data_IF_174142590506
#
_entry.id   IF_174142590506
#
_cell.length_a   1.000
_cell.length_b   1.000
_cell.length_c   1.000
_cell.angle_alpha   90.00
_cell.angle_beta   90.00
_cell.angle_gamma   90.00
#
_symmetry.space_group_name_H-M   'P 1'
#
loop_
_entity.id
_entity.type
_entity.pdbx_description
1 polymer ?
#
# COMPACT_ATOMS: atom_id res chain seq x y z
N UNK A 1 4.11 24.07 29.00
CA UNK A 1 4.28 24.71 27.85
C UNK A 1 3.06 25.62 27.58
N UNK A 2 3.30 26.76 27.71
CA UNK A 2 2.18 27.87 27.67
C UNK A 2 1.82 27.91 26.45
N UNK A 3 -0.05 27.76 26.37
CA UNK A 3 -0.33 27.95 25.15
C UNK A 3 -0.19 29.82 24.73
N UNK A 4 0.05 29.43 23.44
CA UNK A 4 0.46 31.09 22.96
C UNK A 4 -1.12 31.27 22.55
N UNK A 5 -1.56 32.56 22.87
CA UNK A 5 -3.11 32.72 22.35
C UNK A 5 -2.19 33.98 20.88
N UNK A 6 -2.74 34.00 19.65
CA UNK A 6 -2.86 34.28 18.87
C UNK A 6 -3.62 35.69 18.59
N UNK A 7 -3.12 37.22 18.43
CA UNK A 7 -3.80 38.06 18.31
C UNK A 7 -4.68 38.09 16.67
N UNK A 8 -6.09 38.98 17.06
CA UNK A 8 -6.93 39.31 16.15
C UNK A 8 -6.32 39.48 14.48
N UNK A 9 -5.31 39.98 14.60
CA UNK A 9 -4.48 40.66 12.84
C UNK A 9 -4.07 39.15 12.68
N UNK A 10 -3.18 38.51 13.43
CA UNK A 10 -2.31 36.99 13.74
C UNK A 10 -3.00 36.32 12.63
N UNK A 11 -4.55 36.07 13.38
CA UNK A 11 -5.89 34.85 12.81
C UNK A 11 -5.92 35.58 11.69
N UNK A 12 -5.98 36.61 11.18
CA UNK A 12 -6.32 37.47 10.15
C UNK A 12 -5.55 36.91 8.92
N UNK A 13 -4.59 37.13 9.17
CA UNK A 13 -3.08 37.05 8.17
C UNK A 13 -2.79 35.75 7.80
N UNK A 14 -3.19 35.04 8.70
CA UNK A 14 -3.33 33.29 8.75
C UNK A 14 -4.57 33.03 7.61
N UNK A 15 -5.41 33.33 7.96
CA UNK A 15 -7.06 32.95 6.88
C UNK A 15 -6.83 33.71 5.85
N UNK A 16 -6.43 34.97 5.69
CA UNK A 16 -5.63 35.31 3.99
C UNK A 16 -4.89 34.95 3.44
N UNK A 17 -3.46 34.15 4.23
CA UNK A 17 -2.29 32.98 3.52
C UNK A 17 -2.92 32.18 3.18
N UNK A 18 -4.21 31.72 4.47
CA UNK A 18 -5.16 30.02 3.36
C UNK A 18 -5.99 30.13 2.32
N UNK A 19 -6.76 31.26 2.04
CA UNK A 19 -7.26 32.01 1.10
C UNK A 19 -6.43 32.58 0.23
N UNK A 20 -5.13 32.52 -0.04
CA UNK A 20 -4.10 32.80 -0.93
C UNK A 20 -3.52 31.60 -1.85
N UNK A 21 -4.07 30.65 -1.07
CA UNK A 21 -3.53 29.30 -1.69
C UNK A 21 -5.00 29.23 -2.88
N UNK A 22 -4.44 29.53 -3.96
CA UNK A 22 -5.45 29.86 -5.43
C UNK A 22 -5.30 28.21 -5.63
N UNK A 23 -6.53 27.33 -5.41
CA UNK A 23 -7.50 26.83 -6.30
C UNK A 23 -6.83 26.75 -7.67
N UNK A 24 -5.77 26.10 -8.14
CA UNK A 24 -5.34 25.68 -9.44
C UNK A 24 -6.82 26.02 -10.51
N UNK A 25 -6.98 26.93 -11.16
CA UNK A 25 -8.05 27.19 -12.17
C UNK A 25 -8.52 25.98 -13.23
N UNK A 26 -7.22 24.92 -12.83
CA UNK A 26 -7.23 23.93 -13.80
C UNK A 26 -6.82 22.40 -13.06
N UNK A 27 -7.32 22.66 -11.53
CA UNK A 27 -7.50 21.33 -10.53
C UNK A 27 -8.57 21.09 -10.78
N UNK A 28 -9.33 19.87 -11.70
CA UNK A 28 -10.10 19.22 -12.03
C UNK A 28 -10.30 17.74 -10.91
N UNK A 29 -9.30 17.27 -9.88
CA UNK A 29 -8.81 16.37 -9.27
C UNK A 29 -10.40 16.07 -8.42
N UNK A 30 -11.05 16.86 -8.20
CA UNK A 30 -12.58 16.85 -7.46
C UNK A 30 -13.46 16.43 -8.10
N UNK A 31 -13.48 16.51 -10.06
CA UNK A 31 -14.63 15.93 -10.97
C UNK A 31 -14.33 15.09 -10.61
N UNK A 32 -15.85 13.86 -10.69
CA UNK A 32 -15.88 12.44 -10.85
C UNK A 32 -15.05 12.19 -12.08
N UNK A 33 -14.72 12.39 -13.01
CA UNK A 33 -14.10 12.17 -14.38
C UNK A 33 -12.82 13.25 -14.87
N UNK A 34 -12.76 13.72 -13.94
CA UNK A 34 -11.26 14.44 -14.01
C UNK A 34 -11.03 14.98 -15.90
N UNK A 35 -11.75 15.92 -16.24
CA UNK A 35 -11.61 16.75 -18.04
C UNK A 35 -12.87 17.93 -17.16
N UNK A 36 -12.38 19.19 -18.16
CA UNK A 36 -12.49 20.63 -17.80
C UNK A 36 -13.58 20.62 -18.30
N UNK A 37 -14.64 19.79 -19.41
CA UNK A 37 -15.92 19.79 -20.01
C UNK A 37 -16.80 19.33 -19.23
N UNK A 38 -16.39 18.34 -18.21
CA UNK A 38 -17.21 17.61 -17.05
C UNK A 38 -17.51 18.45 -16.13
N UNK A 39 -15.89 18.97 -15.59
CA UNK A 39 -16.12 19.68 -14.52
C UNK A 39 -17.41 21.24 -14.66
N UNK A 40 -17.39 21.62 -16.05
CA UNK A 40 -18.18 22.67 -16.46
C UNK A 40 -19.37 22.36 -16.00
N UNK A 41 -20.17 21.12 -16.97
CA UNK A 41 -21.71 20.93 -16.67
C UNK A 41 -21.81 20.20 -15.11
N UNK A 42 -20.88 19.81 -14.12
CA UNK A 42 -21.60 19.39 -13.03
C UNK A 42 -21.17 20.97 -12.42
N UNK A 43 -20.66 21.71 -12.75
CA UNK A 43 -21.06 23.11 -12.29
C UNK A 43 -22.44 23.95 -12.56
N UNK A 44 -22.64 23.77 -13.81
CA UNK A 44 -23.83 24.33 -14.60
C UNK A 44 -24.97 23.25 -13.68
N UNK A 45 -25.14 22.09 -13.45
CA UNK A 45 -26.03 21.74 -13.07
C UNK A 45 -26.26 22.11 -11.65
N UNK A 46 -25.40 21.96 -10.26
CA UNK A 46 -25.29 22.28 -9.17
C UNK A 46 -25.30 23.57 -9.13
N UNK A 47 -25.44 24.78 -10.34
CA UNK A 47 -26.39 26.23 -10.11
C UNK A 47 -27.71 25.55 -10.10
N UNK A 48 -28.48 25.14 -11.50
CA UNK A 48 -29.63 24.72 -11.39
C UNK A 48 -30.19 24.37 -10.34
N UNK A 49 -29.71 23.40 -9.48
CA UNK A 49 -30.24 22.78 -8.83
C UNK A 49 -30.20 24.09 -6.94
N UNK A 50 -29.82 24.72 -6.89
CA UNK A 50 -29.45 25.43 -6.19
C UNK A 50 -30.19 27.23 -6.13
N UNK A 51 -30.87 27.22 -7.42
CA UNK A 51 -32.06 27.92 -7.55
C UNK A 51 -33.35 28.07 -7.46
N UNK A 52 -33.44 26.54 -6.84
CA UNK A 52 -34.67 25.93 -7.34
C UNK A 52 -35.59 26.38 -5.45
N UNK A 53 -34.67 27.16 -4.80
CA UNK A 53 -35.25 28.10 -3.71
C UNK A 53 -36.52 29.22 -4.42
N UNK A 54 -36.61 29.18 -5.54
CA UNK A 54 -37.94 30.32 -5.90
C UNK A 54 -38.80 29.58 -6.98
N UNK A 55 -40.16 29.18 -5.99
CA UNK A 55 -41.25 28.50 -6.57
C UNK A 55 -41.43 29.11 -7.86
N UNK A 56 -41.78 27.43 -8.28
CA UNK A 56 -42.24 28.07 -10.02
C UNK A 56 -41.44 27.97 -11.23
N UNK A 57 -40.67 26.83 -11.48
CA UNK A 57 -40.79 25.91 -12.77
C UNK A 57 -40.25 24.85 -12.34
N UNK A 58 -40.63 23.73 -12.79
CA UNK A 58 -40.47 22.27 -12.77
C UNK A 58 -39.52 22.46 -14.34
N UNK A 59 -38.04 23.19 -14.19
CA UNK A 59 -37.21 23.25 -15.42
C UNK A 59 -36.67 21.85 -15.72
N UNK A 60 -37.09 20.85 -16.61
CA UNK A 60 -37.12 19.73 -16.73
C UNK A 60 -35.01 19.65 -16.74
N UNK A 61 -34.83 18.64 -16.64
CA UNK A 61 -33.43 18.63 -16.73
C UNK A 61 -32.73 18.64 -18.27
N UNK A 62 -31.80 19.85 -18.72
CA UNK A 62 -31.38 20.01 -19.77
C UNK A 62 -31.34 18.94 -20.58
N UNK A 63 -31.78 18.62 -22.02
CA UNK A 63 -31.18 17.87 -23.24
C UNK A 63 -29.95 17.33 -23.01
N UNK A 64 -29.45 18.70 -23.10
CA UNK A 64 -27.48 18.63 -22.97
C UNK A 64 -27.12 18.29 -22.04
N UNK A 65 -27.72 18.12 -20.57
CA UNK A 65 -27.00 17.67 -19.01
C UNK A 65 -27.13 16.14 -19.68
N UNK A 66 -28.26 15.75 -20.00
CA UNK A 66 -28.32 13.73 -20.11
C UNK A 66 -27.83 13.53 -21.33
N UNK A 67 -27.36 14.17 -22.07
CA UNK A 67 -26.63 13.70 -23.19
C UNK A 67 -24.87 14.29 -23.33
N UNK A 68 -24.77 15.11 -22.55
CA UNK A 68 -23.12 15.07 -21.80
C UNK A 68 -22.68 14.68 -20.76
N UNK A 69 -23.41 13.87 -20.06
CA UNK A 69 -23.11 12.68 -18.88
C UNK A 69 -22.40 11.86 -19.45
N UNK A 70 -21.80 10.72 -18.46
CA UNK A 70 -21.72 9.67 -18.51
C UNK A 70 -22.25 8.62 -17.40
N UNK A 71 -22.46 7.47 -17.58
CA UNK A 71 -23.49 6.47 -17.25
C UNK A 71 -22.28 5.45 -16.56
N UNK A 72 -22.31 5.31 -15.37
CA UNK A 72 -21.73 4.22 -14.79
C UNK A 72 -22.40 2.73 -14.07
N UNK A 73 -21.83 1.90 -14.26
CA UNK A 73 -22.53 0.59 -14.18
C UNK A 73 -21.27 -0.04 -12.86
N UNK A 74 -22.47 -0.11 -11.66
CA UNK A 74 -21.93 -1.02 -10.23
C UNK A 74 -23.22 -1.99 -9.97
N UNK A 75 -22.44 -3.10 -9.28
CA UNK A 75 -23.21 -3.82 -8.47
C UNK A 75 -23.58 -3.57 -7.31
N UNK A 76 -25.40 -4.06 -7.28
CA UNK A 76 -25.68 -3.41 -5.65
C UNK A 76 -24.87 -4.58 -4.68
N UNK A 77 -25.17 -4.05 -3.67
CA UNK A 77 -24.42 -4.40 -2.37
C UNK A 77 -25.09 -6.29 -2.18
N UNK A 78 -25.44 -7.02 -2.97
CA UNK A 78 -25.75 -8.01 -2.57
C UNK A 78 -25.35 -9.05 -3.81
N UNK A 79 -25.24 -8.04 -4.89
CA UNK A 79 -24.16 -9.21 -6.35
C UNK A 79 -25.38 -9.07 -7.39
N UNK A 80 -26.59 -8.88 -6.89
CA UNK A 80 -27.49 -9.77 -8.10
C UNK A 80 -28.26 -8.74 -8.90
N UNK A 81 -27.62 -7.33 -8.87
CA UNK A 81 -28.74 -6.43 -10.23
C UNK A 81 -27.44 -5.87 -10.73
N UNK A 82 -27.41 -5.18 -11.72
CA UNK A 82 -26.30 -3.57 -11.67
C UNK A 82 -27.57 -2.72 -11.67
N UNK A 83 -26.87 -1.60 -11.25
CA UNK A 83 -27.55 0.08 -11.12
C UNK A 83 -26.59 0.80 -11.87
N UNK A 84 -27.17 1.63 -13.15
CA UNK A 84 -26.55 2.83 -13.64
C UNK A 84 -26.85 4.24 -12.64
N UNK A 85 -25.87 4.83 -12.69
CA UNK A 85 -25.76 6.04 -12.41
C UNK A 85 -25.01 6.89 -13.07
N UNK A 86 -26.00 7.73 -13.63
CA UNK A 86 -25.19 8.86 -14.13
C UNK A 86 -24.88 10.19 -13.20
N UNK A 87 -23.47 10.45 -13.81
CA UNK A 87 -22.52 11.66 -13.15
C UNK A 87 -23.05 12.82 -13.02
N UNK A 88 -23.68 13.02 -13.82
CA UNK A 88 -23.94 14.67 -13.89
C UNK A 88 -25.54 14.84 -12.88
N UNK A 89 -26.50 14.05 -14.16
CA UNK A 89 -28.22 14.20 -13.09
C UNK A 89 -27.88 13.58 -11.79
N UNK A 90 -26.75 12.85 -11.49
CA UNK A 90 -26.95 11.61 -10.41
C UNK A 90 -28.57 10.59 -10.19
N UNK A 91 -28.67 10.71 -11.47
CA UNK A 91 -29.94 9.66 -11.52
C UNK A 91 -29.52 8.31 -11.50
N UNK A 92 -30.64 7.28 -11.02
CA UNK A 92 -30.36 6.06 -11.01
C UNK A 92 -31.44 4.78 -11.35
N UNK A 93 -30.60 3.83 -11.84
CA UNK A 93 -32.15 3.37 -12.37
C UNK A 93 -31.39 1.84 -12.79
N UNK A 94 -32.44 0.97 -12.37
CA UNK A 94 -31.81 -0.24 -12.57
C UNK A 94 -31.91 -1.01 -14.20
N UNK A 95 -32.58 -0.20 -15.17
CA UNK A 95 -32.76 -0.54 -16.37
C UNK A 95 -31.45 0.02 -17.25
N UNK A 96 -30.80 -0.85 -18.33
CA UNK A 96 -29.92 0.10 -19.29
C UNK A 96 -30.27 1.06 -19.66
N UNK A 97 -29.57 2.41 -20.00
CA UNK A 97 -30.36 3.31 -20.40
C UNK A 97 -29.35 3.23 -21.98
N UNK A 98 -30.62 3.78 -22.52
CA UNK A 98 -30.24 3.79 -24.21
C UNK A 98 -28.76 4.44 -24.63
N UNK A 99 -28.12 5.33 -23.71
CA UNK A 99 -26.67 6.38 -24.19
C UNK A 99 -26.06 5.51 -23.12
N UNK A 100 -26.21 4.62 -22.54
CA UNK A 100 -24.99 3.41 -22.32
C UNK A 100 -23.93 2.98 -22.86
N UNK A 101 -23.04 3.72 -23.22
CA UNK A 101 -21.70 2.87 -23.87
C UNK A 101 -21.17 1.96 -22.49
N UNK A 102 -21.36 0.44 -22.83
CA UNK A 102 -20.26 -0.28 -21.83
C UNK A 102 -19.21 0.00 -22.44
N UNK A 103 -18.28 0.33 -21.02
CA UNK A 103 -17.19 0.39 -20.78
C UNK A 103 -16.58 -1.04 -21.15
N UNK A 104 -15.75 -0.80 -22.00
CA UNK A 104 -14.73 -2.42 -23.09
C UNK A 104 -14.41 -3.12 -21.89
N UNK A 105 -15.07 -4.23 -21.37
CA UNK A 105 -15.14 -5.20 -20.46
C UNK A 105 -14.00 -5.55 -20.27
N UNK A 106 -13.17 -4.81 -19.17
CA UNK A 106 -12.30 -5.34 -18.47
C UNK A 106 -11.89 -6.56 -18.17
N UNK A 107 -12.20 -7.71 -19.17
CA UNK A 107 -12.02 -8.97 -19.05
C UNK A 107 -11.37 -8.95 -20.51
N UNK A 108 -9.73 -9.00 -19.93
CA UNK A 108 -8.83 -9.71 -20.54
C UNK A 108 -8.73 -9.90 -21.97
N UNK A 109 -8.68 -8.93 -22.41
CA UNK A 109 -8.14 -9.18 -23.75
C UNK A 109 -7.04 -7.55 -24.50
N UNK A 110 -6.36 -7.63 -24.54
CA UNK A 110 -5.14 -6.93 -24.68
C UNK A 110 -5.21 -6.42 -26.30
N UNK A 111 -5.84 -5.29 -26.51
CA UNK A 111 -5.30 -4.27 -27.77
C UNK A 111 -4.24 -3.62 -27.38
N UNK A 112 -3.10 -3.74 -28.57
CA UNK A 112 -1.65 -3.82 -28.18
C UNK A 112 -1.08 -2.30 -28.25
N UNK A 113 -1.91 -0.98 -27.77
CA UNK A 113 -1.42 0.46 -28.10
C UNK A 113 -0.79 1.08 -26.57
N UNK A 114 -1.37 0.33 -25.58
CA UNK A 114 -0.64 0.84 -23.99
C UNK A 114 0.61 0.33 -22.95
N UNK A 115 0.70 -0.76 -23.42
CA UNK A 115 1.37 -1.72 -22.55
C UNK A 115 2.66 -1.77 -22.30
N UNK A 116 3.42 -0.94 -21.85
CA UNK A 116 5.32 -1.18 -21.52
C UNK A 116 5.13 -1.58 -20.65
N UNK A 117 4.00 -2.12 -19.37
CA UNK A 117 4.23 -2.61 -18.26
C UNK A 117 4.78 -4.34 -18.29
N UNK A 118 5.93 -3.78 -18.03
CA UNK A 118 6.97 -5.16 -17.83
C UNK A 118 6.49 -6.16 -17.11
N UNK A 119 5.27 -7.23 -17.12
CA UNK A 119 5.19 -7.97 -17.76
C UNK A 119 6.75 -8.65 -16.06
N UNK A 120 5.61 -8.73 -14.75
CA UNK A 120 6.55 -8.75 -13.53
C UNK A 120 7.31 -10.59 -13.65
N UNK A 121 8.50 -11.17 -13.61
CA UNK A 121 9.09 -12.16 -13.72
C UNK A 121 8.46 -13.14 -12.49
N UNK A 122 7.52 -14.26 -13.04
CA UNK A 122 6.75 -15.70 -12.82
C UNK A 122 7.85 -16.65 -12.27
N UNK A 123 8.12 -17.32 -11.24
CA UNK A 123 8.81 -18.31 -11.07
C UNK A 123 8.07 -19.38 -10.64
N UNK A 124 8.47 -20.42 -10.55
CA UNK A 124 7.76 -21.84 -10.07
C UNK A 124 8.80 -21.45 -8.84
N UNK A 125 8.34 -22.14 -7.96
CA UNK A 125 8.81 -22.43 -5.99
C UNK A 125 10.41 -23.13 -6.65
N UNK A 126 10.61 -24.03 -7.34
CA UNK A 126 11.73 -24.56 -7.51
C UNK A 126 12.95 -23.84 -7.59
N UNK A 127 12.39 -22.73 -8.50
CA UNK A 127 13.74 -21.96 -9.15
C UNK A 127 14.13 -20.80 -7.42
N UNK A 128 12.88 -20.71 -7.11
CA UNK A 128 13.05 -19.66 -5.67
C UNK A 128 14.68 -19.70 -5.28
N UNK A 129 15.60 -20.44 -4.59
CA UNK A 129 16.64 -20.17 -4.85
C UNK A 129 17.40 -19.64 -5.64
N UNK A 130 17.43 -20.28 -7.30
CA UNK A 130 18.26 -19.84 -8.05
C UNK A 130 18.01 -18.20 -8.05
N UNK A 131 16.62 -17.28 -7.93
CA UNK A 131 16.30 -16.40 -7.77
C UNK A 131 16.96 -15.70 -6.71
N UNK A 132 16.52 -15.66 -5.38
CA UNK A 132 17.27 -15.33 -4.15
C UNK A 132 19.00 -14.79 -4.21
N UNK A 133 19.55 -15.85 -5.38
CA UNK A 133 21.05 -16.12 -5.15
C UNK A 133 21.41 -14.71 -6.23
N UNK A 134 20.58 -14.70 -7.09
CA UNK A 134 20.68 -13.61 -8.52
C UNK A 134 20.30 -12.28 -7.58
N UNK A 135 19.50 -12.15 -6.87
CA UNK A 135 18.96 -10.85 -5.87
C UNK A 135 19.89 -10.25 -5.50
N UNK A 136 20.48 -11.15 -4.29
CA UNK A 136 21.91 -11.23 -3.71
C UNK A 136 23.07 -11.14 -4.55
N UNK A 137 23.44 -11.16 -5.64
CA UNK A 137 24.41 -10.92 -6.61
C UNK A 137 24.04 -9.16 -6.82
N UNK A 138 22.48 -9.17 -7.30
CA UNK A 138 22.82 -7.63 -7.84
C UNK A 138 22.26 -6.95 -6.88
N UNK A 139 22.73 -7.06 -5.46
CA UNK A 139 22.35 -6.15 -4.44
C UNK A 139 21.19 -5.90 -4.23
N UNK A 140 19.83 -6.60 -4.11
CA UNK A 140 18.74 -6.14 -3.81
C UNK A 140 17.98 -7.11 -2.79
N UNK A 141 17.06 -6.79 -1.98
CA UNK A 141 16.16 -7.62 -1.46
C UNK A 141 14.88 -8.00 -2.60
N UNK A 142 14.86 -9.10 -2.54
CA UNK A 142 13.70 -9.49 -2.94
C UNK A 142 12.43 -9.58 -2.17
N UNK A 143 11.26 -9.24 -2.73
CA UNK A 143 9.80 -9.12 -2.27
C UNK A 143 9.05 -10.26 -2.96
N UNK A 144 8.57 -11.45 -2.00
CA UNK A 144 7.93 -12.53 -3.20
C UNK A 144 6.29 -12.09 -2.81
N UNK A 145 5.63 -12.26 -4.59
CA UNK A 145 4.34 -12.21 -4.05
C UNK A 145 3.79 -13.12 -4.72
N UNK A 146 3.11 -13.60 -3.87
CA UNK A 146 2.25 -15.30 -4.30
C UNK A 146 0.86 -15.30 -3.55
N UNK A 147 0.13 -16.07 -4.41
CA UNK A 147 -1.13 -16.46 -3.66
C UNK A 147 -0.95 -16.76 -2.24
N UNK A 148 -2.21 -17.52 -1.73
CA UNK A 148 -2.27 -18.19 -0.33
C UNK A 148 -1.58 -19.32 -0.50
N UNK A 149 -2.03 -20.38 -1.28
CA UNK A 149 -1.33 -21.52 -1.49
C UNK A 149 0.13 -21.73 -2.02
N UNK A 150 0.66 -20.87 -2.60
CA UNK A 150 2.07 -20.84 -2.85
C UNK A 150 2.52 -20.19 -1.30
N UNK A 151 2.11 -18.78 -0.45
CA UNK A 151 2.62 -18.99 0.55
C UNK A 151 2.79 -19.68 1.58
N UNK A 152 2.41 -20.47 2.47
CA UNK A 152 2.64 -21.34 2.98
C UNK A 152 3.70 -22.48 2.57
N UNK A 153 3.47 -22.71 1.12
CA UNK A 153 5.16 -23.53 0.62
C UNK A 153 6.11 -22.79 0.59
N UNK A 154 5.95 -21.18 0.47
CA UNK A 154 7.34 -20.43 0.67
C UNK A 154 7.95 -20.19 2.00
N UNK A 155 6.94 -20.12 3.17
CA UNK A 155 7.34 -19.94 4.30
C UNK A 155 7.68 -21.31 4.64
N UNK A 156 7.41 -22.00 4.78
CA UNK A 156 8.26 -23.71 4.95
C UNK A 156 9.14 -23.70 4.29
N UNK A 157 9.45 -23.23 3.04
CA UNK A 157 10.81 -23.21 2.35
C UNK A 157 11.69 -22.98 3.31
N UNK A 158 11.51 -21.38 3.89
CA UNK A 158 12.33 -20.82 4.73
C UNK A 158 12.69 -21.22 6.30
N UNK A 159 11.48 -21.97 6.93
CA UNK A 159 11.90 -22.83 7.91
C UNK A 159 12.17 -23.65 7.76
N UNK A 160 13.23 -24.29 6.61
CA UNK A 160 14.04 -25.47 6.46
C UNK A 160 15.71 -24.91 6.66
N UNK A 161 15.74 -23.82 5.29
CA UNK A 161 16.69 -22.97 5.18
C UNK A 161 16.74 -21.78 5.82
N UNK A 162 16.34 -20.86 6.37
CA UNK A 162 16.94 -19.78 7.69
C UNK A 162 15.52 -19.79 8.45
N UNK A 163 15.29 -18.11 8.38
CA UNK A 163 14.88 -18.22 9.78
C UNK A 163 13.42 -17.10 9.43
N UNK A 164 12.08 -17.05 9.61
CA UNK A 164 10.75 -16.11 9.93
C UNK A 164 10.46 -15.81 10.63
N UNK A 165 10.06 -14.30 10.43
CA UNK A 165 9.92 -13.52 11.25
C UNK A 165 8.18 -12.93 10.71
N UNK A 166 7.17 -13.56 11.79
CA UNK A 166 5.82 -13.67 11.21
C UNK A 166 5.48 -11.91 11.52
N UNK A 167 4.59 -11.73 11.16
CA UNK A 167 4.87 -10.06 10.54
C UNK A 167 2.79 -9.95 11.14
N UNK A 168 2.15 -10.98 11.47
CA UNK A 168 0.86 -11.07 11.53
C UNK A 168 0.68 -10.24 13.44
N UNK A 169 0.83 -10.37 14.29
CA UNK A 169 1.63 -9.60 15.51
C UNK A 169 1.09 -8.41 15.16
N UNK A 170 2.19 -8.05 14.41
CA UNK A 170 2.46 -6.16 14.63
C UNK A 170 1.27 -5.63 13.43
N UNK A 171 0.72 -6.51 12.44
CA UNK A 171 -0.43 -5.80 11.91
C UNK A 171 -1.67 -5.94 12.34
N UNK A 172 -2.09 -6.76 12.83
CA UNK A 172 -3.58 -7.43 13.61
C UNK A 172 -3.16 -6.72 14.80
N UNK A 173 -2.45 -6.66 15.70
CA UNK A 173 -2.05 -6.26 17.00
C UNK A 173 -2.62 -7.59 18.08
N UNK A 174 -2.59 -7.22 19.70
CA UNK A 174 -2.97 -8.01 20.34
C UNK A 174 -4.18 -8.73 20.87
N UNK A 175 -4.92 -7.56 20.10
CA UNK A 175 -6.89 -8.36 20.11
C UNK A 175 -6.98 -9.17 19.45
N UNK A 176 -6.51 -9.80 18.31
CA UNK A 176 -6.55 -10.53 17.45
C UNK A 176 -5.85 -11.49 17.22
N UNK A 177 -4.78 -11.57 17.77
CA UNK A 177 -3.75 -12.70 17.68
C UNK A 177 -3.12 -13.13 19.33
N UNK A 178 -4.16 -13.14 20.49
CA UNK A 178 -3.42 -12.97 21.60
C UNK A 178 -2.03 -12.73 21.73
N UNK A 179 -1.04 -11.73 21.12
CA UNK A 179 0.26 -11.48 21.44
C UNK A 179 0.62 -9.83 21.60
N UNK A 180 0.85 -9.37 22.54
CA UNK A 180 1.60 -8.05 22.76
C UNK A 180 1.79 -7.42 21.96
N UNK A 181 2.48 -5.84 21.37
CA UNK A 181 2.74 -5.92 20.15
C UNK A 181 4.55 -5.78 20.95
N UNK A 182 5.22 -5.18 22.08
CA UNK A 182 6.03 -5.50 22.70
C UNK A 182 6.60 -7.03 22.46
N UNK A 183 5.55 -7.80 22.81
CA UNK A 183 6.73 -9.21 22.45
C UNK A 183 6.48 -9.58 20.97
N UNK A 184 5.75 -8.84 20.49
CA UNK A 184 5.51 -8.98 19.12
C UNK A 184 7.34 -8.87 17.98
N UNK A 185 7.27 -7.64 19.18
CA UNK A 185 8.29 -6.81 18.34
C UNK A 185 9.71 -7.54 19.10
N UNK A 186 9.58 -7.91 20.44
CA UNK A 186 10.71 -8.45 20.72
C UNK A 186 11.21 -10.18 20.43
N UNK A 187 10.04 -10.68 19.73
CA UNK A 187 10.31 -11.68 19.05
C UNK A 187 10.65 -11.82 17.66
N UNK A 188 10.46 -10.78 17.21
CA UNK A 188 11.05 -10.13 16.11
C UNK A 188 13.02 -9.57 16.06
N UNK A 189 12.76 -8.99 17.09
CA UNK A 189 14.16 -8.94 17.30
C UNK A 189 15.18 -10.42 17.52
N UNK A 190 14.64 -11.01 18.10
CA UNK A 190 15.25 -12.48 18.31
C UNK A 190 15.78 -12.97 17.20
N UNK A 191 14.90 -13.62 16.09
CA UNK A 191 14.86 -13.60 15.41
C UNK A 191 15.83 -13.16 14.13
N UNK A 192 15.50 -11.68 14.32
CA UNK A 192 16.53 -10.69 13.52
C UNK A 192 18.27 -11.29 13.78
N UNK A 193 17.97 -10.97 15.45
CA UNK A 193 19.54 -11.67 16.20
C UNK A 193 20.30 -13.34 15.49
N UNK A 194 19.21 -14.33 15.62
CA UNK A 194 19.27 -15.62 15.57
C UNK A 194 19.54 -15.48 13.88
N UNK A 195 19.16 -14.53 13.05
CA UNK A 195 19.27 -14.91 11.46
C UNK A 195 20.95 -14.08 11.07
N UNK A 196 21.15 -13.08 12.04
CA UNK A 196 22.73 -12.22 12.01
C UNK A 196 23.99 -13.37 12.36
N UNK A 197 23.65 -13.89 13.59
CA UNK A 197 24.29 -14.63 14.12
C UNK A 197 24.55 -15.91 13.38
N UNK A 198 23.57 -16.82 12.57
CA UNK A 198 24.05 -18.14 11.72
C UNK A 198 24.53 -17.12 10.31
N UNK A 199 24.33 -16.36 9.86
CA UNK A 199 24.14 -15.65 8.62
C UNK A 199 23.33 -16.34 7.66
N UNK A 200 22.12 -16.53 8.35
CA UNK A 200 21.18 -17.20 7.42
C UNK A 200 20.32 -15.99 6.93
N UNK A 201 19.10 -16.80 5.61
CA UNK A 201 18.49 -15.89 5.20
C UNK A 201 17.44 -15.37 6.29
N UNK A 202 16.72 -14.28 6.30
CA UNK A 202 15.67 -14.14 7.46
C UNK A 202 14.63 -13.42 6.44
N UNK A 203 13.31 -14.36 6.32
CA UNK A 203 12.15 -14.32 5.76
C UNK A 203 11.43 -13.15 6.61
N UNK A 204 10.81 -11.73 5.79
CA UNK A 204 10.19 -10.83 7.09
C UNK A 204 8.75 -11.66 6.14
N UNK A 205 7.90 -12.67 6.48
CA UNK A 205 6.30 -12.96 6.96
C UNK A 205 5.55 -11.67 6.74
N UNK A 206 4.95 -11.04 5.72
CA UNK A 206 4.23 -10.19 5.90
C UNK A 206 2.13 -10.68 5.87
N UNK A 207 2.25 -12.33 4.99
CA UNK A 207 1.15 -12.39 4.82
C UNK A 207 0.07 -11.79 4.19
N UNK A 208 -1.06 -11.49 4.46
CA UNK A 208 -2.19 -10.80 3.71
C UNK A 208 -2.94 -9.30 4.45
N UNK A 209 -1.46 -9.12 5.45
CA UNK A 209 -2.20 -7.75 6.26
C UNK A 209 -0.06 -7.24 6.65
N UNK A 210 0.09 -5.76 5.99
CA UNK A 210 1.20 -5.40 5.84
C UNK A 210 1.13 -4.36 7.21
N UNK A 211 2.24 -4.68 8.02
CA UNK A 211 2.53 -3.76 9.43
C UNK A 211 2.40 -2.55 8.82
N UNK A 212 2.64 -0.93 9.86
CA UNK A 212 2.72 -0.06 8.97
C UNK A 212 4.41 0.05 9.69
N UNK A 213 5.55 -0.43 8.67
CA UNK A 213 7.09 -0.13 9.19
C UNK A 213 7.40 1.16 8.88
N UNK A 214 7.01 1.95 8.28
CA UNK A 214 7.74 3.25 8.35
C UNK A 214 7.19 4.20 9.52
N UNK A 215 5.87 4.59 9.43
CA UNK A 215 5.55 5.16 11.24
C UNK A 215 5.45 4.72 12.55
N UNK A 216 5.36 3.13 12.23
CA UNK A 216 5.16 2.84 13.88
C UNK A 216 5.99 1.71 14.36
N UNK A 217 6.82 0.85 13.58
CA UNK A 217 7.46 -0.42 13.57
C UNK A 217 8.72 0.32 13.41
N UNK A 218 9.29 0.90 12.71
CA UNK A 218 10.51 0.95 12.55
C UNK A 218 10.69 2.62 12.98
N UNK A 219 10.21 3.05 14.17
CA UNK A 219 10.56 4.07 14.07
C UNK A 219 11.80 4.42 15.45
N UNK A 220 12.58 5.71 15.95
CA UNK A 220 13.45 6.06 16.79
C UNK A 220 13.43 5.16 18.29
N UNK A 221 12.01 5.13 18.27
CA UNK A 221 11.74 4.53 19.80
C UNK A 221 12.21 2.84 19.97
N UNK A 222 11.65 2.42 18.36
CA UNK A 222 11.66 1.02 18.14
C UNK A 222 13.20 0.35 17.77
N UNK A 223 13.90 1.11 17.30
CA UNK A 223 15.42 0.89 16.70
C UNK A 223 15.82 -0.44 17.41
N UNK A 224 15.58 -0.39 18.51
CA UNK A 224 16.40 -1.71 19.28
C UNK A 224 15.76 -2.84 18.83
N UNK A 225 14.21 -3.16 18.31
CA UNK A 225 14.21 -4.15 18.01
C UNK A 225 13.67 -4.56 16.73
N UNK A 226 13.52 -3.44 15.83
CA UNK A 226 13.76 -3.27 14.52
C UNK A 226 13.99 -1.96 13.84
N UNK A 227 15.01 -2.02 12.75
CA UNK A 227 15.63 -1.06 12.73
C UNK A 227 15.14 -1.15 11.22
N UNK A 228 15.16 0.19 10.80
CA UNK A 228 15.04 0.83 9.08
C UNK A 228 16.02 -0.49 8.34
N UNK A 229 17.18 -0.35 8.77
CA UNK A 229 18.49 -1.38 7.70
C UNK A 229 18.08 -2.44 7.53
N UNK A 230 17.09 -3.01 8.87
CA UNK A 230 16.28 -4.62 7.91
C UNK A 230 16.03 -4.55 6.51
N UNK A 231 15.61 -3.62 5.94
CA UNK A 231 14.75 -3.19 4.83
C UNK A 231 16.06 -2.37 3.86
N UNK A 232 17.41 -2.32 3.98
CA UNK A 232 18.45 -1.96 3.40
C UNK A 232 19.06 -3.22 2.80
N UNK A 233 19.57 -3.26 1.84
CA UNK A 233 20.51 -4.65 1.64
C UNK A 233 22.17 -4.19 1.75
N UNK A 234 22.44 -5.21 2.96
CA UNK A 234 23.68 -5.60 3.50
C UNK A 234 23.84 -4.49 4.18
N UNK A 235 22.77 -3.72 4.74
CA UNK A 235 23.12 -2.64 5.70
C UNK A 235 22.93 -2.53 7.16
N UNK A 236 22.07 -3.51 7.49
CA UNK A 236 22.03 -4.20 8.72
C UNK A 236 23.21 -4.98 9.36
N UNK A 237 24.40 -5.89 8.69
CA UNK A 237 25.09 -7.08 9.30
C UNK A 237 26.28 -5.92 8.73
N UNK A 238 26.67 -4.70 7.82
CA UNK A 238 27.60 -3.66 7.47
C UNK A 238 27.71 -3.16 8.57
N UNK A 239 26.82 -2.53 9.48
CA UNK A 239 26.83 -1.28 10.30
C UNK A 239 27.05 -1.55 11.81
N UNK A 240 27.80 -2.28 12.62
CA UNK A 240 28.44 -2.68 13.74
C UNK A 240 27.56 -1.70 14.94
N UNK A 241 27.27 -0.48 14.84
CA UNK A 241 26.63 -0.08 15.94
C UNK A 241 25.04 -0.14 15.64
N UNK A 242 24.23 -0.44 14.63
CA UNK A 242 23.18 -0.82 14.40
C UNK A 242 22.84 -2.64 14.83
N UNK A 243 23.53 -3.03 14.32
CA UNK A 243 23.60 -4.66 14.95
C UNK A 243 23.65 -4.63 16.58
N UNK A 244 24.65 -4.19 16.77
CA UNK A 244 24.61 -4.51 18.53
C UNK A 244 24.02 -3.70 18.98
N UNK A 245 23.26 -2.53 19.19
CA UNK A 245 21.93 -2.43 19.53
C UNK A 245 20.52 -3.32 19.77
N UNK A 246 21.08 -4.15 18.42
CA UNK A 246 19.25 -5.66 18.70
C UNK A 246 19.86 -6.18 19.61
N UNK A 247 21.39 -6.49 19.91
CA UNK A 247 21.88 -7.32 20.99
C UNK A 247 21.21 -7.50 22.39
N UNK A 248 20.78 -8.15 23.12
CA UNK A 248 20.85 -8.37 24.33
C UNK A 248 22.31 -8.96 25.03
N UNK A 249 22.45 -8.54 26.63
CA UNK A 249 23.84 -9.38 26.89
C UNK A 249 23.39 -11.02 26.64
N UNK A 250 22.22 -11.76 26.65
CA UNK A 250 21.91 -13.06 27.16
C UNK A 250 22.49 -13.72 25.03
N UNK A 251 22.27 -12.68 24.56
CA UNK A 251 22.30 -13.05 22.89
C UNK A 251 24.05 -12.94 22.38
N UNK A 252 24.78 -12.52 23.32
CA UNK A 252 26.21 -12.34 22.76
C UNK A 252 26.92 -13.69 22.89
N UNK A 253 27.69 -14.30 21.67
CA UNK A 253 28.97 -15.08 21.99
C UNK A 253 30.23 -14.48 22.52
N UNK A 254 30.09 -15.20 24.25
CA UNK A 254 31.66 -14.89 24.47
C UNK A 254 31.39 -13.09 24.62
N UNK A 255 30.67 -12.74 24.98
CA UNK A 255 30.69 -11.44 25.24
C UNK A 255 30.49 -10.20 24.03
N UNK A 256 30.80 -10.71 22.90
CA UNK A 256 30.27 -10.63 21.42
C UNK A 256 29.43 -10.73 20.46
N UNK A 257 28.94 -9.50 19.65
CA UNK A 257 27.78 -9.65 19.08
C UNK A 257 28.22 -10.15 17.95
N UNK A 258 27.70 -11.46 17.80
CA UNK A 258 28.45 -11.98 15.85
C UNK A 258 27.48 -11.93 15.01
N UNK A 259 27.87 -11.47 14.43
CA UNK A 259 27.59 -10.83 12.86
C UNK A 259 28.10 -12.10 11.73
N UNK A 260 27.73 -12.89 11.52
CA UNK A 260 27.81 -13.93 10.11
C UNK A 260 27.65 -13.50 8.74
N UNK A 261 28.96 -13.44 7.83
CA UNK A 261 28.35 -13.41 6.62
C UNK A 261 27.47 -14.31 5.87
N UNK A 262 26.82 -13.62 4.62
CA UNK A 262 25.80 -14.46 4.17
C UNK A 262 24.14 -13.76 4.97
N UNK A 263 24.45 -13.16 5.73
CA UNK A 263 23.03 -13.00 6.36
C UNK A 263 22.17 -12.11 5.08
N UNK A 264 21.29 -12.11 4.76
CA UNK A 264 19.93 -11.70 4.10
C UNK A 264 18.91 -11.66 4.35
N UNK A 265 18.03 -10.60 3.60
CA UNK A 265 16.75 -10.54 4.26
C UNK A 265 15.80 -10.69 2.83
N UNK A 266 14.78 -11.56 2.74
CA UNK A 266 13.55 -11.75 1.99
C UNK A 266 12.29 -10.83 2.69
N UNK A 267 11.22 -10.56 1.96
CA UNK A 267 10.15 -10.53 2.17
C UNK A 267 8.97 -11.43 1.61
N UNK A 268 8.06 -11.86 1.87
CA UNK A 268 6.65 -12.17 1.28
C UNK A 268 5.56 -11.50 1.81
N UNK A 269 4.28 -11.26 1.14
CA UNK A 269 3.62 -11.30 0.60
C UNK A 269 2.08 -11.41 -0.55
N UNK A 270 1.07 -11.59 0.35
CA UNK A 270 0.18 -12.39 -0.36
C UNK A 270 -0.63 -11.28 -1.08
N UNK A 271 -0.51 -12.00 -2.62
CA UNK A 271 -1.50 -11.27 -3.46
C UNK A 271 -2.73 -12.05 -3.98
N UNK A 272 -3.83 -11.56 -4.62
CA UNK A 272 -4.10 -9.74 -4.57
C UNK A 272 -4.29 -9.01 -3.22
N UNK A 273 -4.78 -9.62 -2.04
CA UNK A 273 -5.01 -8.47 -0.55
C UNK A 273 -3.85 -7.41 -0.37
N UNK A 274 -2.81 -7.38 -1.05
CA UNK A 274 -1.39 -6.61 -0.88
C UNK A 274 -1.74 -6.24 -2.07
N UNK A 275 -1.29 -4.94 -2.47
CA UNK A 275 -1.13 -4.18 -3.83
C UNK A 275 0.16 -3.65 -3.53
N UNK A 276 1.10 -3.22 -4.49
CA UNK A 276 2.43 -2.84 -4.37
C UNK A 276 2.46 -1.30 -3.59
N UNK A 277 1.70 -0.69 -4.13
CA UNK A 277 1.03 0.79 -3.61
C UNK A 277 1.06 0.38 -2.69
N UNK A 278 0.16 -0.21 -1.44
CA UNK A 278 -0.06 -0.21 -0.13
C UNK A 278 1.04 -0.92 0.64
N UNK A 279 1.97 -1.51 -0.19
CA UNK A 279 3.18 -2.09 0.80
C UNK A 279 4.24 -0.90 0.45
N UNK A 280 4.34 0.25 -0.71
CA UNK A 280 4.93 1.46 -0.94
C UNK A 280 5.02 2.44 0.52
N UNK A 281 3.79 2.47 0.32
CA UNK A 281 3.36 3.62 1.64
C UNK A 281 3.68 2.71 3.10
N UNK A 282 3.80 1.54 3.28
CA UNK A 282 3.99 1.32 4.59
C UNK A 282 5.46 0.54 5.04
N UNK A 283 5.98 0.27 3.83
CA UNK A 283 7.77 -0.57 4.09
C UNK A 283 8.60 0.87 3.77
N UNK A 284 9.45 0.91 4.11
CA UNK A 284 10.67 2.15 4.17
C UNK A 284 11.51 0.93 2.64
N UNK A 285 11.74 1.91 1.95
CA UNK A 285 12.82 1.30 0.78
C UNK A 285 12.56 0.55 -0.34
N UNK A 286 10.99 0.29 -0.05
CA UNK A 286 10.68 -0.73 -1.68
C UNK A 286 11.06 -0.51 -2.41
N UNK A 287 10.69 0.36 -3.25
CA UNK A 287 11.15 0.95 -4.70
C UNK A 287 12.95 0.10 -4.61
N UNK A 288 13.39 -0.23 -3.86
CA UNK A 288 14.85 -0.55 -4.15
C UNK A 288 14.78 -2.26 -3.84
N UNK A 289 13.39 -2.71 -3.68
CA UNK A 289 13.66 -4.01 -3.44
C UNK A 289 13.01 -4.65 -5.00
N UNK A 290 13.56 -6.17 -5.81
CA UNK A 290 12.93 -6.77 -6.89
C UNK A 290 11.67 -7.73 -6.24
N UNK A 291 10.64 -6.92 -6.99
CA UNK A 291 9.46 -7.59 -6.98
C UNK A 291 9.43 -9.17 -7.97
N UNK A 292 9.60 -10.47 -7.07
CA UNK A 292 9.31 -11.85 -7.61
C UNK A 292 8.31 -12.63 -7.76
N UNK A 293 7.00 -13.24 -8.32
CA UNK A 293 6.23 -13.27 -8.35
C UNK A 293 6.14 -14.90 -8.38
N UNK A 294 5.80 -15.74 -7.23
CA UNK A 294 6.15 -17.20 -7.12
C UNK A 294 4.86 -17.79 -7.45
N UNK A 295 4.69 -19.14 -7.80
CA UNK A 295 3.42 -19.97 -8.54
C UNK A 295 4.14 -21.03 -7.85
N UNK A 296 3.16 -22.16 -7.71
CA UNK A 296 3.56 -23.62 -7.13
C UNK A 296 3.90 -24.26 -8.15
#
# INVERSE_FOLDING_TARGET
MGEKEYSKDELEAIVKRLAAVSMDANDYSKSFSGSKEMAAAEKEFATLVKDDKNEASMGGVSEKSLTTGKWYRFLNAQGTCYLYIHNITKEITAIRPENYVDEPNTTQQGGDDDVNKTKEPTIQLRQLEAELERCKNAQKIPLLLCNEETHDNVVTFFKYKGFVLDCRPLALGGIKTGTKVEEALEKGRKTIVAALKNGGRLLVDIAFDCPDFKTKICTMKNKEFFPHQVFSFGKLASTKIVYEKLYRDEDKESGQCAARDGFEVALVAVSPPLTIEALTERIPGISLMEVIRVTS
#
